data_IF_465430197172
#
_entry.id   IF_465430197172
#
_cell.length_a   1.000
_cell.length_b   1.000
_cell.length_c   1.000
_cell.angle_alpha   90.00
_cell.angle_beta   90.00
_cell.angle_gamma   90.00
#
_symmetry.space_group_name_H-M   'P 1'
#
loop_
_entity.id
_entity.type
_entity.pdbx_description
1 polymer ?
#
# COMPACT_ATOMS: atom_id res chain seq x y z
N UNK A 1 7.09 2.17 29.20
CA UNK A 1 6.00 2.74 28.28
C UNK A 1 5.44 1.83 27.35
N UNK A 2 3.76 1.92 27.85
CA UNK A 2 3.32 0.38 26.57
C UNK A 2 3.54 1.24 25.04
N UNK A 3 3.76 0.33 24.25
CA UNK A 3 4.19 0.67 22.89
C UNK A 3 2.44 0.72 22.12
N UNK A 4 2.40 2.05 21.57
CA UNK A 4 1.14 2.79 20.62
C UNK A 4 1.18 1.47 19.73
N UNK A 5 -0.18 0.82 20.21
CA UNK A 5 -0.60 0.12 18.95
C UNK A 5 -0.88 0.73 17.80
N UNK A 6 -0.22 0.90 16.49
CA UNK A 6 -1.02 1.52 15.51
C UNK A 6 -1.63 0.98 14.36
N UNK A 7 -2.87 1.33 14.31
CA UNK A 7 -4.32 1.10 13.30
C UNK A 7 -3.57 1.21 11.95
N UNK A 8 -3.28 0.36 11.05
CA UNK A 8 -3.07 0.43 9.79
C UNK A 8 -3.65 0.14 8.58
N UNK A 9 -4.58 1.42 8.08
CA UNK A 9 -5.69 0.88 6.78
C UNK A 9 -4.38 0.43 5.41
N UNK A 10 -4.50 -0.61 4.98
CA UNK A 10 -3.68 -1.18 3.54
C UNK A 10 -5.00 -1.22 3.03
N UNK A 11 -4.89 -0.83 1.36
CA UNK A 11 -5.99 -1.24 0.44
C UNK A 11 -5.28 -1.68 -0.78
N UNK A 12 -6.09 -3.21 -0.98
CA UNK A 12 -5.48 -3.43 -2.62
C UNK A 12 -6.49 -3.22 -3.77
N UNK A 13 -5.95 -2.70 -4.58
CA UNK A 13 -6.45 -2.33 -5.47
C UNK A 13 -5.53 -2.72 -7.00
N UNK A 14 -6.58 -3.27 -7.91
CA UNK A 14 -5.95 -3.75 -9.51
C UNK A 14 -7.07 -4.90 -9.99
N UNK A 15 -7.07 -5.01 -11.18
CA UNK A 15 -8.43 -5.40 -11.92
C UNK A 15 -8.85 -6.91 -11.65
N UNK A 16 -10.11 -7.00 -12.09
CA UNK A 16 -10.86 -7.72 -11.44
C UNK A 16 -10.15 -9.79 -11.76
N UNK A 17 -10.19 -10.30 -11.22
CA UNK A 17 -9.36 -11.31 -10.96
C UNK A 17 -7.58 -12.17 -11.28
N UNK A 18 -7.02 -10.62 -10.89
CA UNK A 18 -5.78 -10.59 -10.40
C UNK A 18 -5.73 -11.51 -8.97
N UNK A 19 -6.57 -11.57 -8.31
CA UNK A 19 -6.33 -12.46 -7.23
C UNK A 19 -5.98 -11.51 -5.45
N UNK A 20 -6.62 -10.09 -5.69
CA UNK A 20 -6.64 -9.31 -4.37
C UNK A 20 -7.11 -9.93 -3.01
N UNK A 21 -8.48 -10.47 -3.17
CA UNK A 21 -8.69 -11.29 -2.21
C UNK A 21 -8.27 -12.49 -2.00
N UNK A 22 -7.79 -13.43 -2.98
CA UNK A 22 -7.01 -14.33 -2.29
C UNK A 22 -5.78 -13.78 -1.76
N UNK A 23 -5.01 -13.26 -2.07
CA UNK A 23 -3.65 -12.51 -1.29
C UNK A 23 -4.08 -11.86 0.11
N UNK A 24 -5.15 -11.30 0.38
CA UNK A 24 -5.76 -10.94 1.68
C UNK A 24 -6.14 -12.46 1.97
N UNK A 25 -6.74 -12.93 1.86
CA UNK A 25 -7.04 -14.29 2.38
C UNK A 25 -5.92 -15.43 3.12
N UNK A 26 -5.09 -15.49 1.50
CA UNK A 26 -4.16 -16.24 2.09
C UNK A 26 -2.95 -15.24 3.00
N UNK A 27 -3.37 -14.47 3.27
CA UNK A 27 -2.19 -13.68 4.40
C UNK A 27 -2.77 -13.48 5.57
N UNK A 28 -4.29 -13.41 5.67
CA UNK A 28 -4.91 -12.94 6.97
C UNK A 28 -5.12 -15.17 7.64
N UNK A 29 -5.74 -15.59 6.92
CA UNK A 29 -6.12 -16.53 7.32
C UNK A 29 -5.34 -17.80 6.97
N UNK A 30 -3.75 -17.85 6.14
CA UNK A 30 -3.27 -18.69 5.68
C UNK A 30 -4.28 -19.99 4.60
N UNK A 31 -5.25 -19.42 3.76
CA UNK A 31 -5.91 -20.41 2.68
C UNK A 31 -6.38 -19.84 1.67
N UNK A 32 -6.59 -21.09 0.58
CA UNK A 32 -6.55 -20.31 -0.69
C UNK A 32 -7.58 -20.71 -1.06
N UNK A 33 -8.65 -20.42 -1.66
CA UNK A 33 -9.69 -20.57 -2.15
C UNK A 33 -9.73 -20.78 -3.83
N UNK A 34 -9.93 -21.72 -4.54
CA UNK A 34 -9.87 -21.17 -6.22
C UNK A 34 -11.38 -20.96 -6.76
N UNK A 35 -12.26 -21.03 -5.63
CA UNK A 35 -13.81 -20.90 -6.44
C UNK A 35 -14.04 -19.47 -5.83
N UNK A 36 -13.30 -18.61 -5.62
CA UNK A 36 -13.65 -17.36 -4.74
C UNK A 36 -14.29 -16.24 -6.12
N UNK A 37 -15.86 -15.73 -5.95
CA UNK A 37 -16.36 -15.26 -6.79
C UNK A 37 -16.34 -13.99 -6.67
N UNK A 38 -16.64 -12.98 -7.41
CA UNK A 38 -15.89 -11.30 -8.12
C UNK A 38 -16.49 -11.02 -6.97
N UNK A 39 -15.55 -9.87 -5.82
CA UNK A 39 -15.87 -8.91 -5.15
C UNK A 39 -16.93 -7.77 -5.92
N UNK A 40 -18.21 -7.55 -5.22
CA UNK A 40 -18.71 -7.04 -5.65
C UNK A 40 -18.65 -4.99 -5.28
N UNK A 41 -18.02 -5.02 -4.11
CA UNK A 41 -18.12 -3.85 -2.74
C UNK A 41 -16.61 -4.02 -2.27
N UNK A 42 -16.64 -4.10 -1.02
CA UNK A 42 -15.40 -4.10 -0.23
C UNK A 42 -15.77 -4.73 0.92
N UNK A 43 -14.87 -5.40 1.54
CA UNK A 43 -14.53 -6.41 2.78
C UNK A 43 -13.04 -6.13 3.28
N UNK A 44 -13.15 -6.23 4.67
CA UNK A 44 -12.12 -5.85 4.99
C UNK A 44 -11.41 -7.25 6.19
N UNK A 45 -10.09 -7.30 6.82
CA UNK A 45 -10.06 -8.09 7.49
C UNK A 45 -8.67 -7.19 8.39
N UNK A 46 -8.76 -7.68 9.62
CA UNK A 46 -7.81 -7.38 10.70
C UNK A 46 -6.87 -8.73 10.88
N UNK A 47 -5.49 -7.91 10.84
CA UNK A 47 -4.03 -8.66 11.05
C UNK A 47 -3.24 -7.80 12.03
N UNK A 48 -3.02 -8.42 13.05
CA UNK A 48 -1.84 -8.07 14.27
C UNK A 48 -1.15 -8.42 13.74
N UNK A 49 0.56 -7.74 13.75
CA UNK A 49 1.97 -8.12 13.80
C UNK A 49 2.73 -7.51 13.99
N UNK A 50 3.94 -7.41 14.22
CA UNK A 50 5.38 -7.12 14.60
C UNK A 50 6.18 -7.28 13.45
N UNK A 51 6.28 -5.75 13.20
CA UNK A 51 7.36 -5.56 12.07
C UNK A 51 8.13 -4.71 12.99
N UNK A 52 9.80 -5.11 12.29
CA UNK A 52 10.88 -4.33 13.13
C UNK A 52 10.65 -3.71 14.68
N UNK A 53 10.19 -4.69 15.41
CA UNK A 53 10.01 -4.62 16.63
C UNK A 53 8.37 -3.36 16.91
N UNK A 54 7.73 -2.94 15.94
CA UNK A 54 6.41 -2.05 16.07
C UNK A 54 5.59 -3.22 15.91
N UNK A 55 4.39 -2.86 16.91
CA UNK A 55 3.61 -3.76 17.11
C UNK A 55 2.51 -2.80 16.17
N UNK A 56 1.68 -3.92 15.06
CA UNK A 56 0.63 -2.88 14.74
C UNK A 56 -0.62 -3.48 14.41
N UNK A 57 -1.78 -2.88 14.75
CA UNK A 57 -3.14 -4.01 13.52
C UNK A 57 -3.19 -2.93 12.08
N UNK A 58 -3.14 -3.76 11.30
CA UNK A 58 -3.50 -3.83 10.15
C UNK A 58 -4.49 -4.01 9.30
N UNK A 59 -5.17 -3.23 9.42
CA UNK A 59 -6.69 -3.49 8.46
C UNK A 59 -6.75 -3.09 7.33
N UNK A 60 -6.96 -4.52 6.43
CA UNK A 60 -6.62 -4.91 4.86
C UNK A 60 -8.27 -4.67 4.34
N UNK A 61 -7.99 -3.83 3.27
CA UNK A 61 -9.27 -3.70 2.03
C UNK A 61 -9.69 -4.20 0.85
N UNK A 62 -9.85 -5.28 1.03
CA UNK A 62 -10.28 -5.73 -0.51
C UNK A 62 -11.29 -4.90 -1.12
N UNK A 63 -10.98 -4.97 -2.36
CA UNK A 63 -12.04 -3.57 -3.49
C UNK A 63 -12.52 -4.25 -4.97
N UNK A 64 -13.35 -4.26 -5.00
CA UNK A 64 -14.19 -4.84 -6.28
C UNK A 64 -13.25 -4.28 -7.76
N UNK A 65 -12.44 -5.46 -8.78
CA UNK A 65 -11.67 -4.90 -9.07
C UNK A 65 -12.51 -4.71 -10.58
N UNK A 66 -13.72 -4.44 -11.14
CA UNK A 66 -14.84 -4.68 -11.63
C UNK A 66 -14.73 -2.95 -11.96
N UNK A 67 -14.34 -2.33 -13.22
CA UNK A 67 -15.24 -1.25 -13.31
C UNK A 67 -16.59 -0.75 -13.56
N UNK A 68 -17.49 -1.44 -13.54
CA UNK A 68 -18.86 -1.48 -12.92
C UNK A 68 -19.30 -1.37 -11.75
N UNK A 69 -18.32 -1.99 -10.73
CA UNK A 69 -18.43 -1.13 -9.45
C UNK A 69 -17.56 0.23 -8.72
N UNK A 70 -17.19 0.61 -9.52
CA UNK A 70 -15.99 1.82 -9.49
C UNK A 70 -16.80 2.66 -8.16
N UNK A 71 -17.91 3.06 -8.02
CA UNK A 71 -18.59 3.64 -7.31
C UNK A 71 -18.87 3.41 -6.26
N UNK A 72 -18.80 1.96 -5.88
CA UNK A 72 -19.02 1.20 -4.74
C UNK A 72 -17.25 1.25 -3.51
N UNK A 73 -16.36 1.01 -4.72
CA UNK A 73 -15.07 1.15 -4.04
C UNK A 73 -13.82 2.27 -3.45
N UNK A 74 -14.64 3.91 -4.59
CA UNK A 74 -14.02 4.56 -4.18
C UNK A 74 -13.84 5.68 -3.12
N UNK A 75 -15.34 5.03 -2.11
CA UNK A 75 -15.88 6.00 -1.35
C UNK A 75 -14.69 5.55 0.28
N UNK A 76 -14.10 4.61 0.25
CA UNK A 76 -12.82 4.32 1.08
C UNK A 76 -11.51 3.68 0.41
N UNK A 77 -11.05 4.60 -0.25
CA UNK A 77 -9.93 4.73 -0.78
C UNK A 77 -9.48 6.23 0.37
N UNK A 78 -9.99 6.84 0.83
CA UNK A 78 -9.63 8.02 2.16
C UNK A 78 -9.28 7.09 3.58
N UNK A 79 -7.89 8.10 3.50
CA UNK A 79 -7.35 7.83 5.04
C UNK A 79 -6.56 6.65 4.94
N UNK A 80 -6.51 5.45 3.40
CA UNK A 80 -5.48 4.35 3.64
C UNK A 80 -4.35 5.04 3.49
N UNK A 81 -3.09 4.43 4.55
CA UNK A 81 -2.00 4.70 4.82
C UNK A 81 -1.31 4.07 3.68
N UNK A 82 -1.06 2.79 2.99
CA UNK A 82 -0.42 2.61 2.13
C UNK A 82 -1.44 1.81 0.76
N UNK A 83 -1.03 1.49 -0.13
CA UNK A 83 -1.90 1.21 -1.57
C UNK A 83 -1.26 0.05 -2.52
N UNK A 84 -1.73 -1.16 -2.16
CA UNK A 84 -1.45 -2.52 -2.78
C UNK A 84 -1.68 -2.23 -4.17
N UNK A 85 -1.35 -1.81 -5.13
CA UNK A 85 -1.44 -2.35 -6.68
C UNK A 85 -0.75 -3.52 -7.59
N UNK A 86 -2.06 -3.98 -7.22
CA UNK A 86 -2.17 -5.95 -7.85
C UNK A 86 -2.36 -6.07 -9.14
N UNK A 87 -1.38 -6.60 -10.12
CA UNK A 87 -1.54 -7.57 -11.19
C UNK A 87 -1.58 -8.87 -11.38
N UNK A 88 -2.04 -9.29 -12.13
CA UNK A 88 -1.52 -10.94 -12.32
C UNK A 88 -0.22 -10.72 -13.65
N UNK A 89 1.09 -12.07 -13.27
CA UNK A 89 1.55 -12.20 -14.21
C UNK A 89 1.18 -12.86 -15.79
N UNK A 90 0.02 -13.40 -16.02
CA UNK A 90 -0.54 -13.98 -16.69
C UNK A 90 -1.54 -13.20 -17.56
N UNK A 91 -1.51 -12.03 -17.21
CA UNK A 91 -2.45 -10.55 -17.96
C UNK A 91 -1.79 -9.75 -17.98
N UNK A 92 -1.05 -9.48 -18.85
CA UNK A 92 -0.99 -7.98 -19.64
C UNK A 92 -1.45 -6.75 -19.40
N UNK A 93 -3.21 -6.58 -19.33
CA UNK A 93 -3.82 -5.75 -19.61
C UNK A 93 -3.95 -5.43 -17.67
N UNK A 94 -4.28 -6.41 -17.08
CA UNK A 94 -4.09 -5.71 -15.93
C UNK A 94 -2.82 -5.41 -15.15
N UNK A 95 -1.75 -5.32 -15.98
CA UNK A 95 -0.01 -4.47 -15.50
C UNK A 95 -0.46 -3.37 -16.31
N UNK A 96 -0.94 -3.39 -17.82
CA UNK A 96 -1.36 -1.79 -18.58
C UNK A 96 -2.05 -0.78 -17.74
N UNK A 97 -3.00 -1.84 -16.87
CA UNK A 97 -4.04 -0.74 -16.34
C UNK A 97 -3.07 -0.46 -14.84
N UNK A 98 -2.32 -0.84 -14.04
CA UNK A 98 -1.61 0.02 -12.70
C UNK A 98 -1.55 1.55 -12.90
N UNK A 99 -1.51 2.01 -14.07
CA UNK A 99 -1.59 3.69 -13.91
C UNK A 99 -2.32 4.40 -14.13
N UNK A 100 -3.49 3.96 -14.41
CA UNK A 100 -4.88 4.23 -14.32
C UNK A 100 -5.60 3.76 -12.62
N UNK A 101 -5.39 2.82 -12.11
CA UNK A 101 -5.27 2.59 -10.81
C UNK A 101 -4.51 3.15 -9.93
N UNK A 102 -3.44 3.60 -10.22
CA UNK A 102 -2.62 4.96 -9.24
C UNK A 102 -3.19 5.98 -9.74
N UNK A 103 -3.86 6.09 -10.79
CA UNK A 103 -4.03 8.07 -10.73
C UNK A 103 -5.49 7.78 -10.15
N UNK A 104 -6.48 6.64 -9.49
CA UNK A 104 -7.51 6.51 -9.39
C UNK A 104 -7.64 6.97 -7.93
N UNK A 105 -6.35 6.09 -7.53
CA UNK A 105 -6.45 5.73 -5.91
C UNK A 105 -5.56 7.32 -5.75
N UNK A 106 -5.19 7.85 -6.52
CA UNK A 106 -4.79 9.61 -5.81
C UNK A 106 -5.59 10.56 -5.66
N UNK A 107 -6.61 10.47 -6.74
CA UNK A 107 -7.89 11.27 -7.22
C UNK A 107 -9.27 10.97 -5.98
N UNK A 108 -9.35 9.68 -5.59
CA UNK A 108 -10.15 9.63 -4.85
C UNK A 108 -9.77 9.59 -2.99
N UNK A 109 -8.57 8.86 -3.10
CA UNK A 109 -7.98 8.98 -1.89
C UNK A 109 -7.31 10.59 -1.05
N UNK A 110 -7.51 11.48 -2.34
CA UNK A 110 -7.38 12.85 -2.10
C UNK A 110 -5.81 13.13 -1.22
N UNK A 111 -4.81 12.16 -2.27
CA UNK A 111 -3.27 12.22 -2.02
C UNK A 111 -2.48 13.20 -1.63
N UNK A 112 -2.27 14.16 -0.90
CA UNK A 112 -1.71 15.34 -0.58
C UNK A 112 -0.51 15.59 -1.32
N UNK A 113 0.66 14.63 -1.46
CA UNK A 113 1.85 14.22 -1.66
C UNK A 113 1.78 13.31 -2.53
N UNK A 114 1.58 13.08 -4.14
CA UNK A 114 1.67 11.34 -4.08
C UNK A 114 2.87 10.51 -4.56
N UNK A 115 3.81 11.61 -4.65
CA UNK A 115 5.18 11.29 -4.43
C UNK A 115 6.05 10.37 -3.27
N UNK A 116 5.18 10.75 -2.33
CA UNK A 116 5.67 10.68 -0.99
C UNK A 116 4.66 8.92 -0.31
N UNK A 117 3.60 8.55 -0.90
CA UNK A 117 2.58 8.23 -0.33
C UNK A 117 2.84 6.47 -0.62
N UNK A 118 3.01 5.86 0.16
CA UNK A 118 3.49 4.82 0.07
C UNK A 118 3.14 3.72 -0.63
N UNK A 119 3.28 3.08 -2.13
CA UNK A 119 3.02 2.18 -2.74
C UNK A 119 3.22 0.97 -2.81
N UNK A 120 3.15 -0.35 -2.59
CA UNK A 120 3.79 -1.48 -3.36
C UNK A 120 2.94 -2.25 -4.52
N UNK A 121 3.90 -2.81 -5.53
CA UNK A 121 3.61 -3.34 -6.56
C UNK A 121 3.62 -4.89 -6.31
N UNK A 122 2.22 -5.45 -6.81
CA UNK A 122 2.17 -7.34 -6.64
C UNK A 122 1.93 -7.82 -8.11
N UNK A 123 3.09 -8.33 -8.07
CA UNK A 123 2.37 -9.27 -9.52
C UNK A 123 2.36 -10.57 -9.29
N UNK A 124 1.32 -10.68 -8.98
CA UNK A 124 0.62 -12.16 -8.51
C UNK A 124 0.53 -13.35 -9.50
N UNK A 125 0.21 -14.80 -8.68
CA UNK A 125 0.02 -15.59 -9.82
C UNK A 125 1.26 -16.17 -10.65
N UNK A 126 2.41 -16.33 -9.90
CA UNK A 126 3.52 -16.47 -9.85
C UNK A 126 4.21 -17.92 -10.31
N UNK A 127 3.08 -18.53 -9.78
CA UNK A 127 2.60 -20.06 -10.02
C UNK A 127 2.45 -20.58 -11.26
N UNK A 128 1.83 -19.91 -12.14
CA UNK A 128 1.87 -19.79 -13.38
C UNK A 128 2.73 -20.00 -14.33
N UNK A 129 3.21 -20.73 -15.39
CA UNK A 129 3.98 -20.72 -16.00
C UNK A 129 4.14 -19.74 -17.21
N UNK A 130 2.69 -19.74 -18.19
CA UNK A 130 2.51 -18.71 -19.01
C UNK A 130 2.27 -17.09 -18.60
N UNK A 131 3.19 -17.00 -18.65
CA UNK A 131 3.84 -15.30 -18.16
C UNK A 131 3.44 -14.22 -19.17
N UNK A 132 2.77 -13.44 -18.98
CA UNK A 132 2.54 -12.51 -20.18
C UNK A 132 3.11 -11.44 -20.05
N UNK A 133 4.10 -11.29 -18.69
CA UNK A 133 4.68 -9.36 -17.77
C UNK A 133 5.63 -10.05 -17.58
N UNK A 134 7.22 -9.83 -17.95
CA UNK A 134 8.40 -10.35 -17.39
C UNK A 134 8.28 -9.19 -16.22
N UNK A 135 9.43 -10.34 -15.44
CA UNK A 135 10.08 -9.05 -13.97
C UNK A 135 10.73 -8.46 -14.53
N UNK A 136 11.31 -7.74 -15.27
CA UNK A 136 12.04 -6.90 -16.15
C UNK A 136 10.96 -5.93 -16.30
N UNK A 137 10.44 -5.92 -17.14
CA UNK A 137 9.02 -5.14 -17.35
C UNK A 137 8.34 -4.41 -16.09
N UNK A 138 8.11 -5.39 -15.33
CA UNK A 138 7.73 -4.66 -13.82
C UNK A 138 8.25 -4.13 -13.27
N UNK A 139 9.71 -4.38 -13.20
CA UNK A 139 10.66 -3.91 -12.55
C UNK A 139 10.82 -2.56 -13.07
N UNK A 140 11.12 -2.54 -14.13
CA UNK A 140 11.19 -0.83 -14.99
C UNK A 140 10.05 -0.17 -15.04
N UNK A 141 9.05 -0.73 -14.95
CA UNK A 141 7.36 0.79 -14.38
C UNK A 141 7.43 0.77 -13.36
N UNK A 142 8.05 -0.09 -11.85
CA UNK A 142 8.38 0.53 -10.86
C UNK A 142 8.99 1.75 -10.68
N UNK A 143 10.22 1.56 -11.42
CA UNK A 143 11.24 2.56 -11.36
C UNK A 143 10.91 4.10 -11.83
N UNK A 144 10.31 3.64 -13.08
CA UNK A 144 9.77 4.65 -13.61
C UNK A 144 8.34 5.38 -13.34
N UNK A 145 7.89 4.67 -12.95
CA UNK A 145 6.61 5.38 -11.80
C UNK A 145 6.08 5.90 -10.31
N UNK A 146 7.74 5.94 -9.54
CA UNK A 146 7.96 6.20 -8.15
C UNK A 146 9.30 5.53 -7.37
N UNK A 147 9.34 4.60 -7.88
CA UNK A 147 10.64 3.92 -7.43
C UNK A 147 9.67 2.81 -6.07
N UNK A 148 8.81 2.63 -7.02
CA UNK A 148 7.58 1.63 -5.57
C UNK A 148 8.30 -0.03 -5.79
N UNK A 149 8.68 -0.39 -4.28
CA UNK A 149 9.11 -1.88 -4.06
C UNK A 149 7.67 -2.91 -4.69
N UNK A 150 8.69 -3.88 -5.30
CA UNK A 150 7.64 -4.87 -6.27
C UNK A 150 8.01 -6.32 -5.86
N UNK A 151 6.99 -6.74 -5.47
CA UNK A 151 7.11 -8.23 -5.11
C UNK A 151 6.30 -9.23 -5.78
N UNK A 152 7.12 -9.72 -6.74
CA UNK A 152 6.53 -11.32 -7.22
C UNK A 152 5.75 -11.99 -6.07
N UNK A 153 4.53 -12.71 -6.22
CA UNK A 153 3.60 -13.44 -5.51
C UNK A 153 2.96 -14.83 -5.82
N UNK A 154 2.76 -15.23 -4.81
CA UNK A 154 1.67 -16.39 -5.24
C UNK A 154 0.32 -16.40 -4.11
N UNK A 155 -0.76 -16.09 -4.05
CA UNK A 155 -2.18 -16.72 -3.21
C UNK A 155 -1.98 -17.93 -2.92
N UNK A 156 -1.80 -18.80 -4.01
CA UNK A 156 -2.23 -20.22 -4.17
C UNK A 156 -1.13 -20.89 -3.38
N UNK A 157 0.12 -20.62 -3.61
CA UNK A 157 1.27 -21.08 -2.84
C UNK A 157 2.13 -20.44 -1.53
N UNK A 158 1.67 -19.19 -1.18
CA UNK A 158 2.21 -18.14 -0.75
C UNK A 158 3.50 -17.43 -1.21
N UNK A 159 3.75 -18.18 -2.13
CA UNK A 159 5.43 -16.88 -2.37
C UNK A 159 5.05 -15.47 -2.58
N UNK A 160 6.16 -15.38 -1.40
CA UNK A 160 6.25 -13.42 -1.04
C UNK A 160 4.82 -12.82 -0.54
N UNK A 161 3.43 -13.69 0.08
CA UNK A 161 2.61 -12.57 0.44
C UNK A 161 2.96 -12.40 1.57
N UNK A 162 3.63 -12.87 2.47
CA UNK A 162 3.88 -12.22 3.71
C UNK A 162 4.92 -10.96 3.91
N UNK A 163 5.82 -11.24 3.51
CA UNK A 163 6.98 -10.13 2.50
C UNK A 163 6.25 -9.02 2.22
N UNK A 164 5.33 -9.19 1.16
CA UNK A 164 4.71 -7.75 0.50
C UNK A 164 3.84 -7.11 1.90
N UNK A 165 3.36 -7.47 2.51
CA UNK A 165 2.21 -7.08 3.43
C UNK A 165 3.39 -6.50 4.63
N UNK A 166 4.29 -7.00 4.84
CA UNK A 166 5.35 -6.09 6.02
C UNK A 166 6.00 -5.44 5.64
N UNK A 167 6.05 -5.23 3.99
CA UNK A 167 6.82 -3.94 3.10
C UNK A 167 5.64 -2.86 3.41
N UNK A 168 4.47 -3.44 3.16
CA UNK A 168 3.44 -1.86 3.24
C UNK A 168 3.49 -1.28 4.77
N UNK A 169 3.84 -2.20 5.77
CA UNK A 169 3.87 -1.83 7.05
C UNK A 169 5.52 -1.01 7.46
N UNK A 170 6.57 -1.35 6.83
CA UNK A 170 7.44 -0.33 6.96
C UNK A 170 7.53 0.76 5.73
N UNK A 171 7.54 1.04 5.05
CA UNK A 171 7.02 1.98 3.69
C UNK A 171 6.35 2.77 5.04
N UNK A 172 5.03 2.68 5.78
CA UNK A 172 3.97 3.68 6.14
C UNK A 172 4.91 3.98 7.59
N UNK A 173 5.37 3.04 8.58
CA UNK A 173 6.34 3.41 9.71
C UNK A 173 7.73 4.43 9.00
N UNK A 174 7.95 4.47 8.14
CA UNK A 174 9.19 4.84 7.73
C UNK A 174 8.31 6.55 6.80
N UNK A 175 7.92 6.72 6.58
CA UNK A 175 6.50 7.94 6.96
C UNK A 175 6.44 8.72 7.29
N UNK A 176 5.54 8.14 8.44
CA UNK A 176 5.03 8.49 9.93
C UNK A 176 6.64 8.99 10.84
N UNK A 177 7.72 8.57 10.35
CA UNK A 177 9.35 8.89 11.38
C UNK A 177 9.27 10.53 10.67
N UNK A 178 9.72 10.35 9.17
CA UNK A 178 9.52 11.72 8.74
C UNK A 178 9.05 12.94 8.70
N UNK A 179 7.78 12.61 8.84
CA UNK A 179 6.50 13.30 9.46
C UNK A 179 7.08 14.01 10.66
N UNK A 180 7.15 13.26 11.32
CA UNK A 180 7.36 13.16 12.88
C UNK A 180 8.68 14.47 13.03
N UNK A 181 9.99 14.00 12.05
CA UNK A 181 10.76 14.88 12.13
C UNK A 181 10.93 16.14 11.54
N UNK A 182 9.83 16.21 10.99
CA UNK A 182 9.97 17.85 10.49
C UNK A 182 9.21 18.40 11.24
N UNK A 183 8.15 17.78 11.85
CA UNK A 183 7.25 18.65 13.24
C UNK A 183 7.82 19.03 14.23
N UNK A 184 9.25 18.60 14.63
CA UNK A 184 10.34 18.99 15.42
C UNK A 184 11.02 20.31 15.50
N UNK A 185 11.20 20.46 14.34
CA UNK A 185 12.15 21.69 13.84
C UNK A 185 11.30 22.66 13.77
N UNK A 186 10.00 23.37 13.73
CA UNK A 186 8.98 24.19 13.22
C UNK A 186 8.63 24.98 14.44
N UNK A 187 9.23 24.72 15.90
CA UNK A 187 9.11 24.62 17.22
C UNK A 187 9.24 26.53 17.05
N UNK A 188 9.36 27.83 17.11
CA UNK A 188 8.97 29.29 17.43
C UNK A 188 8.83 29.34 18.67
N UNK A 189 10.21 29.20 19.25
CA UNK A 189 10.09 29.27 20.76
C UNK A 189 9.82 30.73 20.92
N UNK A 190 8.43 31.19 21.43
CA UNK A 190 7.62 32.27 21.61
C UNK A 190 8.14 32.71 22.96
N UNK A 191 9.14 32.29 24.01
CA UNK A 191 9.93 32.88 25.27
C UNK A 191 11.11 33.52 25.11
N UNK A 192 11.79 33.85 23.72
CA UNK A 192 13.09 34.08 23.49
C UNK A 192 13.27 35.59 23.59
N UNK A 193 13.41 35.97 24.56
CA UNK A 193 13.98 37.54 25.19
C UNK A 193 14.93 38.15 24.62
N UNK A 194 14.48 39.15 23.49
CA UNK A 194 15.95 40.07 22.77
C UNK A 194 16.43 40.48 24.23
N UNK A 195 17.75 40.25 23.47
CA UNK A 195 19.23 40.69 24.46
C UNK A 195 19.28 41.76 24.19
N UNK A 196 19.46 42.96 25.14
CA UNK A 196 19.66 44.18 24.71
C UNK A 196 21.06 44.37 23.99
N UNK A 197 20.66 45.30 22.97
CA UNK A 197 22.03 46.20 22.19
C UNK A 197 22.99 46.88 22.66
N UNK A 198 23.89 46.13 22.74
CA UNK A 198 25.21 47.19 23.60
C UNK A 198 25.56 47.67 22.57
N UNK A 199 25.95 49.37 22.39
CA UNK A 199 26.51 50.39 22.08
C UNK A 199 27.92 49.95 21.71
N UNK A 200 28.40 50.88 20.58
CA UNK A 200 29.71 50.93 20.13
C UNK A 200 29.83 51.26 18.63
N UNK A 201 29.59 52.37 18.17
CA UNK A 201 30.79 53.53 18.22
C UNK A 201 30.25 54.96 18.04
#
# INVERSE_FOLDING_TARGET
MAAKSSLLKVILLGDGGVGKSSLMNRYVTNKFDAQLFHTIGVEFLNKELEVDGHFVTMQIWDTAGQERFRSLRTPFYRGSDCCLLTFSVDDSQSFQNLSNWKKEFIYYADVKEPESFPFVILGNKVDIDERQVSTEEAQDWCRNNGNHPYFETSAKDATNVAAAFEEAVRRVLASEDRSDHFLQTDTVNLHRKPKPSSSCC
#
